data_IF_679377464197
#
_entry.id   IF_679377464197
#
_cell.length_a   1.000
_cell.length_b   1.000
_cell.length_c   1.000
_cell.angle_alpha   90.00
_cell.angle_beta   90.00
_cell.angle_gamma   90.00
#
_symmetry.space_group_name_H-M   'P 1'
#
loop_
_entity.id
_entity.type
_entity.pdbx_description
1 polymer ?
#
# COMPACT_ATOMS: atom_id res chain seq x y z
N UNK A 1 -61.48 -8.45 -8.18
CA UNK A 1 -60.51 -8.38 -6.93
C UNK A 1 -59.12 -9.03 -7.27
N UNK A 2 -59.12 -9.95 -8.60
CA UNK A 2 -58.05 -10.64 -8.64
C UNK A 2 -56.99 -9.15 -9.68
N UNK A 3 -57.31 -8.78 -10.39
CA UNK A 3 -57.03 -7.56 -11.40
C UNK A 3 -56.10 -6.20 -9.84
N UNK A 4 -56.38 -6.14 -9.32
CA UNK A 4 -55.72 -4.67 -7.83
C UNK A 4 -54.64 -5.79 -7.38
N UNK A 5 -54.77 -6.71 -7.47
CA UNK A 5 -53.60 -7.46 -6.51
C UNK A 5 -52.48 -7.76 -7.75
N UNK A 6 -52.60 -7.83 -9.21
CA UNK A 6 -51.86 -7.85 -10.13
C UNK A 6 -51.13 -6.95 -10.46
N UNK A 7 -51.69 -5.51 -10.72
CA UNK A 7 -51.45 -4.64 -10.97
C UNK A 7 -50.54 -3.93 -10.03
N UNK A 8 -51.01 -4.18 -8.64
CA UNK A 8 -49.92 -3.79 -7.18
C UNK A 8 -48.57 -4.87 -7.52
N UNK A 9 -48.47 -6.07 -7.51
CA UNK A 9 -47.30 -6.85 -7.56
C UNK A 9 -46.48 -6.38 -9.16
N UNK A 10 -47.18 -5.61 -9.81
CA UNK A 10 -46.37 -5.02 -11.04
C UNK A 10 -45.49 -3.66 -10.93
N UNK A 11 -46.29 -2.92 -10.44
CA UNK A 11 -45.59 -1.37 -9.84
C UNK A 11 -44.92 -1.70 -8.50
N UNK A 12 -44.80 -3.08 -7.78
CA UNK A 12 -44.05 -2.37 -6.96
C UNK A 12 -42.49 -3.35 -7.82
N UNK A 13 -42.74 -4.46 -8.22
CA UNK A 13 -41.32 -5.12 -9.03
C UNK A 13 -40.90 -3.39 -9.97
N UNK A 14 -41.85 -3.00 -10.78
CA UNK A 14 -41.28 -1.61 -11.76
C UNK A 14 -40.78 -0.90 -10.81
N UNK A 15 -41.01 -0.59 -9.07
CA UNK A 15 -40.60 0.65 -8.72
C UNK A 15 -39.06 -0.42 -7.92
N UNK A 16 -39.27 -1.52 -7.76
CA UNK A 16 -37.64 -2.18 -7.54
C UNK A 16 -36.35 -2.18 -8.38
N UNK A 17 -37.20 -2.23 -10.09
CA UNK A 17 -36.19 -2.16 -10.54
C UNK A 17 -35.85 -0.91 -11.15
N UNK A 18 -36.28 -0.23 -10.68
CA UNK A 18 -35.55 1.77 -10.38
C UNK A 18 -34.74 2.12 -9.18
N UNK A 19 -34.43 1.00 -8.46
CA UNK A 19 -34.40 1.29 -7.39
C UNK A 19 -32.54 0.98 -7.15
N UNK A 20 -31.71 0.82 -8.38
CA UNK A 20 -30.54 0.42 -8.47
C UNK A 20 -29.66 1.61 -9.46
N UNK A 21 -29.87 2.95 -8.88
CA UNK A 21 -28.65 3.46 -9.50
C UNK A 21 -27.25 3.56 -8.20
N UNK A 22 -26.66 3.19 -8.38
CA UNK A 22 -25.11 3.45 -7.26
C UNK A 22 -24.43 4.33 -8.47
N UNK A 23 -24.78 5.61 -8.39
CA UNK A 23 -23.89 6.63 -8.99
C UNK A 23 -22.80 6.83 -8.07
N UNK A 24 -21.73 5.83 -9.00
CA UNK A 24 -20.53 5.94 -8.42
C UNK A 24 -19.97 8.08 -8.23
N UNK A 25 -19.49 8.58 -7.43
CA UNK A 25 -19.47 10.06 -7.77
C UNK A 25 -18.08 9.65 -8.98
N UNK A 26 -18.59 10.40 -9.59
CA UNK A 26 -17.65 10.34 -11.35
C UNK A 26 -16.59 11.63 -10.37
N UNK A 27 -15.41 10.82 -10.50
CA UNK A 27 -13.84 11.78 -10.16
C UNK A 27 -13.88 12.57 -11.66
N UNK A 28 -13.93 13.72 -11.24
CA UNK A 28 -13.60 15.33 -12.23
C UNK A 28 -12.31 15.00 -12.10
N UNK A 29 -11.43 14.70 -12.64
CA UNK A 29 -10.32 14.96 -12.92
C UNK A 29 -10.68 16.42 -13.67
N UNK A 30 -10.20 16.92 -13.11
CA UNK A 30 -9.92 18.64 -13.64
C UNK A 30 -8.65 18.49 -13.39
N UNK A 31 -7.31 17.77 -14.27
CA UNK A 31 -6.18 17.98 -14.81
C UNK A 31 -5.85 19.72 -14.77
N UNK A 32 -5.51 20.20 -13.91
CA UNK A 32 -4.57 21.30 -14.36
C UNK A 32 -3.27 21.25 -13.67
N UNK A 33 -2.27 20.31 -14.99
CA UNK A 33 -0.95 20.46 -14.53
C UNK A 33 -0.50 21.84 -14.52
N UNK A 34 0.34 22.17 -13.31
CA UNK A 34 1.14 23.63 -12.76
C UNK A 34 0.20 24.79 -12.54
N UNK A 35 0.19 24.80 -11.25
CA UNK A 35 -0.02 26.01 -10.45
C UNK A 35 0.26 26.08 -9.09
N UNK A 36 1.11 26.36 -8.34
CA UNK A 36 2.07 26.95 -7.25
C UNK A 36 0.65 26.79 -6.17
N UNK A 37 0.77 25.58 -5.37
CA UNK A 37 -0.26 25.81 -4.31
C UNK A 37 0.83 26.11 -3.58
N UNK A 38 0.35 27.60 -3.40
CA UNK A 38 0.67 28.37 -1.90
C UNK A 38 0.30 27.56 -0.58
N UNK A 39 1.53 27.34 0.02
CA UNK A 39 1.86 26.89 1.15
C UNK A 39 1.41 27.68 2.36
N UNK A 40 0.35 27.23 2.68
CA UNK A 40 -0.80 27.96 3.85
C UNK A 40 -0.10 26.46 4.93
N UNK A 41 1.06 27.10 5.72
CA UNK A 41 0.92 26.39 7.11
C UNK A 41 -0.06 26.31 8.00
N UNK A 42 -0.55 24.71 8.16
CA UNK A 42 -1.38 24.51 9.57
C UNK A 42 -1.40 22.75 8.96
N UNK A 43 -0.89 21.97 9.58
CA UNK A 43 -0.73 20.56 10.30
C UNK A 43 -1.80 20.14 9.73
N UNK A 44 -1.67 18.93 8.12
CA UNK A 44 -2.80 17.93 8.16
C UNK A 44 -1.71 16.91 6.81
N UNK A 45 -0.93 17.01 6.43
CA UNK A 45 -0.03 16.41 5.61
C UNK A 45 0.65 15.45 5.64
N UNK A 46 0.68 14.59 6.03
CA UNK A 46 1.58 13.27 6.15
C UNK A 46 2.81 13.45 5.32
N UNK A 47 4.16 13.19 5.72
CA UNK A 47 5.42 12.73 4.83
C UNK A 47 5.08 12.12 3.97
N UNK A 48 6.48 12.24 3.22
CA UNK A 48 6.22 11.46 1.59
C UNK A 48 5.77 9.92 1.64
N UNK A 49 5.02 9.37 0.89
CA UNK A 49 5.05 7.82 0.67
C UNK A 49 3.91 7.05 2.15
N UNK A 50 3.47 8.43 3.07
CA UNK A 50 3.18 8.35 4.35
C UNK A 50 1.38 8.41 4.23
N UNK A 51 0.22 7.60 4.85
CA UNK A 51 -0.98 7.74 4.79
C UNK A 51 -1.33 7.89 6.31
N UNK A 52 -2.25 8.98 6.43
CA UNK A 52 -3.47 9.11 8.00
C UNK A 52 -3.96 8.20 8.20
N UNK A 53 -3.43 7.44 9.52
CA UNK A 53 -4.61 6.57 10.17
C UNK A 53 -5.04 7.26 11.43
N UNK A 54 -6.29 6.59 11.47
CA UNK A 54 -6.98 6.84 12.68
C UNK A 54 -6.87 5.43 13.59
N UNK A 55 -6.61 5.95 14.61
CA UNK A 55 -6.80 4.51 16.66
C UNK A 55 -7.89 5.15 17.41
N UNK A 56 -9.02 4.02 16.67
CA UNK A 56 -10.46 4.31 17.30
C UNK A 56 -10.29 4.26 19.05
N UNK A 57 -9.22 3.40 19.19
CA UNK A 57 -8.87 2.84 20.84
C UNK A 57 -8.87 4.21 21.62
N UNK A 58 -7.41 5.09 21.22
CA UNK A 58 -6.67 5.82 21.74
C UNK A 58 -7.15 7.34 20.79
N UNK A 59 -8.72 7.73 20.25
CA UNK A 59 -8.80 8.96 19.99
C UNK A 59 -8.18 9.70 18.98
N UNK A 60 -6.79 9.22 18.47
CA UNK A 60 -5.62 9.58 17.62
C UNK A 60 -5.66 9.78 16.56
N UNK A 61 -5.01 10.39 15.48
CA UNK A 61 -4.40 10.62 13.93
C UNK A 61 -2.85 10.37 14.13
N UNK A 62 -2.48 9.09 13.30
CA UNK A 62 -0.80 8.90 13.17
C UNK A 62 -0.45 8.64 11.81
N UNK A 63 0.53 9.34 11.24
CA UNK A 63 1.09 8.56 10.10
C UNK A 63 1.59 7.77 10.00
N UNK A 64 1.49 6.92 8.89
CA UNK A 64 2.20 5.22 8.52
C UNK A 64 2.57 4.93 6.96
N UNK A 65 3.69 4.13 7.17
CA UNK A 65 3.36 3.79 5.30
C UNK A 65 2.05 3.16 5.13
N UNK A 66 2.17 3.49 4.07
CA UNK A 66 1.39 2.37 3.13
C UNK A 66 1.88 0.74 3.11
N UNK A 67 0.91 0.09 3.10
CA UNK A 67 1.37 -1.84 2.66
C UNK A 67 2.12 -1.48 1.91
N UNK A 68 3.03 -2.55 2.21
CA UNK A 68 4.58 -2.98 1.18
C UNK A 68 5.54 -2.05 1.11
N UNK A 69 5.44 -0.63 1.57
CA UNK A 69 6.03 0.30 2.03
C UNK A 69 7.40 0.42 3.48
N UNK A 70 8.27 0.33 3.35
CA UNK A 70 9.10 0.35 4.60
C UNK A 70 9.96 2.24 4.40
N UNK A 71 9.49 2.19 6.20
CA UNK A 71 10.14 3.40 7.10
C UNK A 71 11.35 3.82 6.54
N UNK A 72 11.93 4.57 6.18
CA UNK A 72 13.46 5.49 5.71
C UNK A 72 13.31 6.28 7.24
N UNK A 73 14.21 6.11 8.32
CA UNK A 73 14.30 6.88 9.14
C UNK A 73 15.20 8.74 9.13
N UNK A 74 15.99 8.74 8.56
CA UNK A 74 16.49 9.84 7.98
C UNK A 74 16.36 10.83 7.64
N UNK A 75 15.09 10.82 6.42
CA UNK A 75 13.93 11.59 5.85
C UNK A 75 12.42 11.36 6.48
N UNK A 76 12.57 10.81 7.23
CA UNK A 76 10.97 10.52 7.89
C UNK A 76 10.10 10.02 6.89
N UNK A 77 10.40 9.34 5.87
CA UNK A 77 9.43 9.13 4.62
C UNK A 77 9.02 7.31 4.31
N UNK A 78 8.57 6.98 3.76
CA UNK A 78 8.30 5.47 3.46
C UNK A 78 8.57 5.18 1.61
N UNK A 79 9.20 3.91 1.52
CA UNK A 79 9.72 3.73 0.28
C UNK A 79 9.42 2.28 0.23
N UNK A 80 9.24 1.64 -1.17
CA UNK A 80 9.25 0.75 -1.68
C UNK A 80 10.48 -0.55 -1.47
N UNK A 81 10.25 -1.15 -0.72
CA UNK A 81 11.68 -2.36 -1.19
C UNK A 81 12.32 -2.89 -2.15
N UNK A 82 13.71 -2.68 -2.20
CA UNK A 82 14.07 -3.32 -3.70
C UNK A 82 14.13 -2.09 -4.89
N UNK A 83 13.58 -1.01 -4.12
CA UNK A 83 13.30 0.12 -5.35
C UNK A 83 14.71 1.13 -4.89
N UNK A 84 15.13 2.14 -5.30
CA UNK A 84 16.58 3.22 -5.37
C UNK A 84 16.22 3.91 -3.90
N UNK A 85 14.66 4.58 -4.08
CA UNK A 85 13.66 4.97 -3.16
C UNK A 85 15.33 6.39 -2.80
N UNK A 86 15.70 6.84 -1.44
CA UNK A 86 16.38 7.80 -1.05
C UNK A 86 17.75 6.94 -1.13
N UNK A 87 18.00 5.63 -1.40
CA UNK A 87 19.29 5.40 -1.92
C UNK A 87 20.13 6.17 -2.85
N UNK A 88 21.15 6.25 -3.23
CA UNK A 88 22.25 6.56 -4.29
C UNK A 88 22.45 5.32 -5.45
N UNK A 89 22.82 6.24 -6.42
CA UNK A 89 22.56 5.13 -8.33
C UNK A 89 22.99 4.27 -7.47
N UNK A 90 22.30 2.76 -8.41
CA UNK A 90 23.09 1.30 -7.90
C UNK A 90 22.57 0.92 -6.87
N UNK A 91 22.04 1.36 -5.70
CA UNK A 91 21.75 0.83 -4.33
C UNK A 91 20.42 0.80 -4.50
N UNK A 92 19.82 -0.65 -3.88
CA UNK A 92 18.04 -0.33 -3.29
C UNK A 92 17.85 -0.14 -1.93
N UNK A 93 16.54 0.09 -1.39
CA UNK A 93 16.09 0.41 -0.11
C UNK A 93 15.83 -1.31 0.12
N UNK A 94 16.25 -1.80 1.84
CA UNK A 94 15.83 -3.53 2.11
C UNK A 94 15.68 -2.83 3.53
N UNK A 95 14.66 -3.72 4.00
CA UNK A 95 14.35 -3.79 5.75
C UNK A 95 14.92 -5.69 5.74
N UNK A 96 16.11 -5.70 6.76
CA UNK A 96 15.97 -7.41 7.04
C UNK A 96 14.89 -7.90 7.98
N UNK A 97 14.39 -8.96 7.75
CA UNK A 97 13.89 -9.70 8.62
C UNK A 97 13.41 -9.18 10.26
N UNK A 98 14.54 -9.19 10.96
CA UNK A 98 14.69 -9.38 12.61
C UNK A 98 15.09 -7.44 12.46
N UNK A 99 15.03 -6.46 11.25
CA UNK A 99 15.82 -5.34 11.72
C UNK A 99 14.46 -4.27 11.90
N UNK A 100 14.80 -3.06 12.28
CA UNK A 100 13.73 -2.56 12.45
C UNK A 100 13.69 -1.47 11.98
N UNK A 101 14.97 -0.67 10.90
CA UNK A 101 15.41 0.40 10.54
C UNK A 101 16.04 0.05 8.79
N UNK A 102 15.33 0.26 8.10
CA UNK A 102 15.77 0.13 6.63
C UNK A 102 17.19 0.63 6.63
N UNK A 103 17.92 0.01 5.56
CA UNK A 103 18.93 0.65 4.93
C UNK A 103 19.54 0.47 3.52
N UNK A 104 20.46 1.29 2.77
CA UNK A 104 20.81 1.01 1.64
C UNK A 104 21.58 -0.16 1.29
N UNK A 105 21.19 -1.01 0.70
CA UNK A 105 22.26 -1.98 -0.10
C UNK A 105 22.34 -2.43 -1.73
N UNK A 106 23.80 -2.15 -2.00
CA UNK A 106 23.70 -2.37 -3.29
C UNK A 106 22.93 -3.49 -4.20
N UNK A 107 22.54 -2.95 -5.04
CA UNK A 107 21.88 -3.72 -5.77
C UNK A 107 22.29 -4.66 -7.00
N UNK A 108 22.61 -5.69 -6.99
CA UNK A 108 23.97 -6.65 -7.78
C UNK A 108 23.63 -6.73 -9.19
N UNK A 109 22.28 -6.14 -9.52
CA UNK A 109 21.68 -5.88 -10.67
C UNK A 109 22.20 -4.70 -11.25
N UNK A 110 23.03 -3.49 -10.58
CA UNK A 110 22.90 -2.04 -11.12
C UNK A 110 22.19 -1.30 -11.16
N UNK A 111 20.52 -1.67 -11.48
CA UNK A 111 19.68 -0.75 -12.48
C UNK A 111 18.36 -1.01 -11.03
N UNK A 112 17.61 0.40 -11.08
CA UNK A 112 17.01 0.49 -10.54
C UNK A 112 15.46 -0.67 -10.67
N UNK A 113 14.78 -1.49 -10.36
CA UNK A 113 13.60 -2.42 -10.20
C UNK A 113 14.02 -3.74 -10.66
N UNK A 114 15.26 -3.41 -11.23
CA UNK A 114 15.75 -5.38 -11.54
C UNK A 114 16.61 -5.65 -9.68
N UNK A 115 16.36 -6.84 -9.43
CA UNK A 115 16.96 -8.25 -8.74
C UNK A 115 16.92 -9.29 -8.71
N UNK A 116 18.14 -9.63 -8.36
CA UNK A 116 18.90 -10.68 -8.70
C UNK A 116 17.89 -12.05 -7.72
N UNK A 117 17.67 -12.95 -8.53
CA UNK A 117 17.05 -13.97 -8.26
C UNK A 117 16.96 -15.27 -9.38
N UNK A 118 17.54 -16.37 -8.10
CA UNK A 118 18.10 -17.13 -9.46
C UNK A 118 19.38 -17.43 -9.44
N UNK A 119 20.00 -16.20 -9.29
CA UNK A 119 21.26 -15.93 -10.11
C UNK A 119 20.97 -15.00 -11.43
N UNK A 120 19.98 -14.76 -11.73
CA UNK A 120 19.94 -13.82 -12.90
C UNK A 120 19.06 -12.69 -11.94
N UNK A 121 19.26 -11.38 -12.93
CA UNK A 121 18.65 -10.44 -12.93
C UNK A 121 17.27 -9.99 -13.47
N UNK A 122 16.31 -10.00 -12.77
CA UNK A 122 14.83 -9.79 -13.60
C UNK A 122 13.96 -8.85 -12.75
N UNK A 123 12.92 -8.13 -13.49
CA UNK A 123 11.99 -7.08 -13.33
C UNK A 123 11.49 -7.56 -12.26
N UNK A 124 11.57 -6.35 -11.29
CA UNK A 124 9.86 -7.05 -9.73
C UNK A 124 9.05 -6.41 -10.67
N UNK A 125 7.90 -7.25 -9.89
CA UNK A 125 6.74 -7.03 -10.40
C UNK A 125 6.52 -7.52 -11.44
N UNK A 126 6.99 -8.41 -12.66
CA UNK A 126 6.95 -8.99 -13.81
C UNK A 126 5.93 -10.09 -13.31
N UNK A 127 4.90 -10.90 -14.30
CA UNK A 127 4.19 -11.83 -14.40
C UNK A 127 4.98 -12.79 -15.22
N UNK A 128 4.81 -14.23 -15.48
CA UNK A 128 5.21 -14.94 -16.31
C UNK A 128 6.54 -15.14 -17.21
N UNK A 129 7.79 -14.49 -16.06
CA UNK A 129 9.11 -14.76 -16.65
C UNK A 129 9.48 -15.70 -15.74
N UNK A 130 9.76 -15.51 -14.92
CA UNK A 130 10.58 -16.45 -13.53
C UNK A 130 9.78 -17.08 -12.91
N UNK A 131 8.37 -16.16 -12.35
CA UNK A 131 7.39 -17.52 -11.75
C UNK A 131 6.33 -18.22 -12.96
N UNK A 132 5.30 -19.07 -12.40
CA UNK A 132 4.39 -19.41 -13.37
C UNK A 132 3.38 -18.20 -13.45
N UNK A 133 2.68 -18.17 -14.33
CA UNK A 133 1.63 -17.51 -15.23
C UNK A 133 0.73 -17.03 -13.82
N UNK A 134 0.41 -17.59 -13.29
CA UNK A 134 -0.42 -17.15 -12.12
C UNK A 134 0.55 -16.34 -11.30
N UNK A 135 1.43 -16.25 -10.93
CA UNK A 135 2.56 -15.47 -9.76
C UNK A 135 3.70 -14.43 -10.58
N UNK A 136 4.07 -13.08 -9.64
CA UNK A 136 4.91 -12.22 -9.67
C UNK A 136 5.89 -12.08 -9.19
N UNK A 137 6.98 -12.44 -9.34
CA UNK A 137 8.05 -11.80 -8.70
C UNK A 137 8.10 -10.65 -8.08
N UNK A 138 8.16 -11.07 -6.91
CA UNK A 138 7.48 -10.00 -5.84
C UNK A 138 8.48 -9.60 -4.86
N UNK A 139 7.51 -9.17 -3.61
CA UNK A 139 8.21 -8.47 -2.55
C UNK A 139 6.74 -9.06 -0.93
N UNK A 140 7.77 -9.84 -0.22
CA UNK A 140 6.29 -10.95 0.41
C UNK A 140 6.60 -9.70 1.68
N UNK A 141 5.18 -9.58 2.30
CA UNK A 141 4.97 -8.53 3.54
C UNK A 141 5.26 -8.74 4.39
N UNK A 142 5.85 -9.81 4.98
CA UNK A 142 5.93 -10.67 6.10
C UNK A 142 7.68 -10.92 6.52
N UNK A 143 8.76 -10.81 5.57
CA UNK A 143 9.84 -10.60 5.27
C UNK A 143 10.70 -9.78 5.10
N UNK A 144 9.71 -8.98 4.27
CA UNK A 144 10.43 -8.31 3.07
C UNK A 144 11.06 -8.86 1.76
N UNK A 145 11.33 -9.97 1.84
CA UNK A 145 11.79 -10.75 0.93
C UNK A 145 11.40 -11.09 -0.42
N UNK A 146 12.64 -11.39 -1.64
CA UNK A 146 12.32 -11.68 -2.93
C UNK A 146 11.40 -12.66 -3.10
N UNK A 147 10.45 -12.93 -3.79
CA UNK A 147 9.97 -14.62 -3.99
C UNK A 147 8.63 -14.58 -5.27
N UNK A 148 8.12 -15.50 -5.41
CA UNK A 148 6.79 -15.79 -6.33
C UNK A 148 5.72 -15.79 -5.83
N UNK A 149 4.85 -14.44 -5.43
CA UNK A 149 4.09 -14.27 -4.73
C UNK A 149 2.59 -14.36 -6.04
N UNK A 150 1.57 -15.05 -5.55
CA UNK A 150 0.31 -14.94 -5.94
C UNK A 150 -0.57 -13.32 -6.48
N UNK A 151 -0.46 -13.03 -7.41
CA UNK A 151 -1.33 -12.09 -7.68
C UNK A 151 -2.42 -12.21 -7.30
N UNK A 152 -2.87 -11.59 -5.51
CA UNK A 152 -3.80 -11.73 -4.71
C UNK A 152 -4.56 -10.24 -4.99
N UNK A 153 -5.62 -10.24 -5.74
CA UNK A 153 -6.33 -9.30 -5.85
C UNK A 153 -6.91 -9.08 -3.96
N UNK A 154 -6.45 -8.04 -3.67
CA UNK A 154 -7.07 -7.57 -2.14
C UNK A 154 -8.71 -8.16 -2.49
N UNK A 155 -9.37 -8.93 -1.88
CA UNK A 155 -10.49 -8.66 -1.96
C UNK A 155 -10.56 -7.82 -0.78
N UNK A 156 -11.41 -6.74 -1.29
CA UNK A 156 -11.58 -5.37 -0.29
C UNK A 156 -12.22 -5.93 1.57
N UNK A 157 -11.08 -6.64 1.71
CA UNK A 157 -11.30 -6.93 3.22
C UNK A 157 -10.21 -5.98 3.47
N UNK A 158 -10.85 -4.63 4.38
CA UNK A 158 -10.51 -3.64 5.39
C UNK A 158 -9.38 -4.13 5.88
N UNK A 159 -8.27 -4.26 5.55
CA UNK A 159 -6.99 -4.89 6.83
C UNK A 159 -6.74 -3.45 7.47
N UNK A 160 -7.78 -3.79 9.00
CA UNK A 160 -7.86 -2.54 9.78
C UNK A 160 -5.63 -2.27 9.80
N UNK A 161 -5.40 -1.17 9.65
CA UNK A 161 -3.77 -0.80 10.16
C UNK A 161 -4.04 -1.49 11.44
N UNK A 162 -2.65 -2.07 12.03
CA UNK A 162 -2.81 -2.84 12.92
C UNK A 162 -2.90 -2.03 14.87
N UNK A 163 -4.03 -2.11 15.37
CA UNK A 163 -5.02 -1.35 16.26
C UNK A 163 -3.79 -0.43 17.41
N UNK A 164 -2.93 -1.14 17.50
CA UNK A 164 -2.01 -0.52 18.06
C UNK A 164 -0.69 -0.16 17.97
N UNK A 165 -0.33 0.89 17.99
CA UNK A 165 1.21 1.90 17.95
C UNK A 165 2.00 0.84 18.54
N UNK A 166 3.25 1.47 18.18
CA UNK A 166 4.23 0.55 18.80
C UNK A 166 4.52 1.58 19.69
N UNK A 167 5.04 1.53 20.98
CA UNK A 167 5.58 2.76 22.46
C UNK A 167 6.68 3.47 21.47
N UNK A 168 6.45 4.44 22.13
CA UNK A 168 7.58 5.53 21.55
C UNK A 168 9.19 5.23 21.64
N UNK A 169 9.84 5.44 20.68
CA UNK A 169 11.47 4.70 20.43
C UNK A 169 11.28 3.45 19.76
N UNK A 170 10.36 2.82 19.77
CA UNK A 170 10.29 1.08 19.03
C UNK A 170 8.83 0.97 17.68
N UNK A 171 9.90 0.48 16.86
CA UNK A 171 9.37 0.30 15.15
C UNK A 171 8.75 -1.25 15.33
N UNK A 172 7.89 -1.44 14.93
CA UNK A 172 7.40 -2.74 14.10
C UNK A 172 8.35 -3.30 13.03
N UNK A 173 8.66 -4.88 13.16
CA UNK A 173 10.02 -5.45 12.11
C UNK A 173 8.77 -6.26 11.21
N UNK A 174 9.22 -6.88 10.20
CA UNK A 174 8.53 -7.73 9.55
C UNK A 174 7.37 -8.64 9.80
N UNK A 175 8.00 -9.36 10.89
CA UNK A 175 7.09 -10.16 11.64
C UNK A 175 6.00 -9.70 12.73
N UNK A 176 5.86 -8.69 12.71
CA UNK A 176 4.57 -7.90 13.40
C UNK A 176 5.29 -7.47 14.63
N UNK A 177 6.64 -7.87 15.56
CA UNK A 177 7.05 -7.65 16.81
C UNK A 177 7.51 -6.51 16.96
N UNK A 178 7.03 -5.03 17.98
CA UNK A 178 7.80 -3.94 18.06
C UNK A 178 9.25 -4.41 18.64
N UNK A 179 10.31 -3.36 17.83
CA UNK A 179 11.92 -3.07 18.61
C UNK A 179 12.37 -2.06 18.62
N UNK A 180 13.55 -1.77 19.85
CA UNK A 180 13.97 -0.43 19.59
C UNK A 180 14.51 -0.14 18.21
N UNK A 181 14.11 0.67 17.71
CA UNK A 181 15.16 1.93 17.18
C UNK A 181 16.12 2.85 17.79
N UNK A 182 17.30 2.22 17.99
CA UNK A 182 18.65 2.79 18.39
C UNK A 182 18.96 4.52 17.86
#
# INVERSE_FOLDING_TARGET
MFGLILVGWILIFVNALRAQDITFPNETTNTNFGQHVQLTNESTSCPLNMKLYYNEEEDNQFCDCDLGFIYYPPNNSCYLPYRKGPCSSRKYLILGQDEAVARCKKNPCLTDGLVMFNGTCHELGKSGTVCNASKILGVHNDAYSIGCIEITFPNRNIISAPLRACRPGTRRVANGTCRTIL
#
